data_IF_270323542204
#
_entry.id   IF_270323542204
#
_cell.length_a   1.000
_cell.length_b   1.000
_cell.length_c   1.000
_cell.angle_alpha   90.00
_cell.angle_beta   90.00
_cell.angle_gamma   90.00
#
_symmetry.space_group_name_H-M   'P 1'
#
loop_
_entity.id
_entity.type
_entity.pdbx_description
1 polymer ?
#
# COMPACT_ATOMS: atom_id res chain seq x y z
N UNK A 1 5.17 -14.47 6.05
CA UNK A 1 5.13 -12.92 5.33
C UNK A 1 5.73 -14.14 3.82
N UNK A 2 5.13 -14.02 2.85
CA UNK A 2 5.88 -14.11 1.73
C UNK A 2 6.79 -13.37 0.96
N UNK A 3 7.38 -13.69 0.03
CA UNK A 3 8.72 -12.79 -0.64
C UNK A 3 7.92 -11.54 -1.25
N UNK A 4 6.81 -11.67 -2.22
CA UNK A 4 6.26 -10.88 -2.71
C UNK A 4 5.62 -9.63 -1.40
N UNK A 5 4.85 -10.39 -0.51
CA UNK A 5 4.73 -9.15 0.69
C UNK A 5 5.61 -8.56 1.23
N UNK A 6 6.46 -8.97 1.40
CA UNK A 6 7.80 -8.56 2.04
C UNK A 6 8.29 -7.53 0.81
N UNK A 7 7.96 -8.00 -0.52
CA UNK A 7 8.82 -6.68 -1.36
C UNK A 7 8.29 -5.61 -1.23
N UNK A 8 7.02 -5.76 -1.42
CA UNK A 8 6.29 -4.69 -1.44
C UNK A 8 6.24 -3.71 -0.23
N UNK A 9 6.00 -4.28 1.00
CA UNK A 9 6.17 -3.64 2.16
C UNK A 9 7.69 -2.91 2.17
N UNK A 10 8.45 -3.60 1.54
CA UNK A 10 9.94 -2.96 1.20
C UNK A 10 9.73 -1.73 0.65
N UNK A 11 9.36 -2.20 -0.63
CA UNK A 11 9.08 -0.55 -1.57
C UNK A 11 8.41 0.07 -0.99
N UNK A 12 7.44 0.49 -0.10
CA UNK A 12 6.82 1.06 0.03
C UNK A 12 7.22 2.12 1.50
N UNK A 13 8.07 1.20 2.43
CA UNK A 13 9.27 1.56 3.41
C UNK A 13 9.56 2.59 2.59
N UNK A 14 10.43 2.44 1.89
CA UNK A 14 11.70 3.11 1.36
C UNK A 14 10.99 3.99 0.61
N UNK A 15 9.61 4.48 -0.41
CA UNK A 15 9.61 5.23 -1.41
C UNK A 15 8.30 6.10 -0.51
N UNK A 16 7.54 6.08 0.26
CA UNK A 16 6.45 6.49 0.73
C UNK A 16 6.25 6.58 2.24
N UNK A 17 5.60 5.59 2.86
CA UNK A 17 5.88 6.04 3.94
C UNK A 17 5.76 4.53 4.87
N UNK A 18 6.28 4.28 6.23
CA UNK A 18 6.27 3.38 7.05
C UNK A 18 5.01 2.55 7.13
N UNK A 19 5.39 1.56 6.40
CA UNK A 19 4.49 0.10 6.29
C UNK A 19 4.13 -1.32 7.11
N UNK A 20 3.23 -1.61 7.05
CA UNK A 20 3.11 -2.81 8.21
C UNK A 20 2.20 -3.69 7.66
N UNK A 21 2.42 -5.06 8.10
CA UNK A 21 1.58 -5.81 7.51
C UNK A 21 0.17 -6.22 8.81
N UNK A 22 -1.09 -6.70 8.62
CA UNK A 22 -2.07 -6.37 9.53
C UNK A 22 -1.81 -7.94 10.17
N UNK A 23 -2.43 -8.01 11.64
CA UNK A 23 -2.43 -6.72 12.61
C UNK A 23 -1.44 -5.92 12.96
N UNK A 24 -1.75 -4.16 13.02
CA UNK A 24 -0.72 -3.50 13.13
C UNK A 24 -0.56 -3.48 15.09
N UNK A 25 0.42 -3.34 15.17
CA UNK A 25 0.91 -2.85 16.35
C UNK A 25 0.95 -1.70 17.03
N UNK A 26 -0.24 -1.96 18.27
CA UNK A 26 -0.37 -0.38 18.89
C UNK A 26 0.49 0.66 19.19
N UNK A 27 2.08 -0.06 18.92
CA UNK A 27 2.71 1.17 19.14
C UNK A 27 3.16 1.85 17.86
N UNK A 28 2.41 1.35 16.84
CA UNK A 28 2.90 2.10 15.61
C UNK A 28 2.14 3.34 15.36
N UNK A 29 3.46 4.43 15.25
CA UNK A 29 2.91 6.27 15.05
C UNK A 29 2.63 6.34 13.26
N UNK A 30 1.21 7.23 13.52
CA UNK A 30 0.56 7.85 12.58
C UNK A 30 1.93 8.76 12.00
N UNK A 31 1.78 8.98 10.64
CA UNK A 31 1.32 8.43 9.85
C UNK A 31 2.12 7.30 9.21
N UNK A 32 0.96 5.73 8.74
CA UNK A 32 2.03 4.61 8.75
C UNK A 32 0.68 4.11 7.72
N UNK A 33 1.03 3.13 7.00
CA UNK A 33 0.48 2.37 5.77
C UNK A 33 -0.52 1.23 6.26
N UNK A 34 -1.35 0.41 6.44
CA UNK A 34 -1.54 -0.72 6.95
C UNK A 34 -1.83 -1.85 5.38
N UNK A 35 -1.49 -3.15 5.04
CA UNK A 35 -1.52 -4.05 4.45
C UNK A 35 -2.04 -5.26 4.86
N UNK A 36 -2.94 -6.18 4.52
CA UNK A 36 -3.08 -7.48 4.04
C UNK A 36 -3.05 -8.00 3.02
N UNK A 37 -2.17 -8.75 2.85
CA UNK A 37 -1.34 -8.80 1.83
C UNK A 37 -2.14 -10.19 1.33
N UNK A 38 -3.00 -10.28 -0.23
CA UNK A 38 -3.27 -11.75 -0.54
C UNK A 38 -2.40 -12.06 -2.07
N UNK A 39 -1.96 -13.43 -1.98
CA UNK A 39 -0.77 -13.65 -2.49
C UNK A 39 -2.28 -15.05 -3.86
N UNK A 40 -1.18 -15.03 -4.88
CA UNK A 40 -2.10 -16.00 -5.72
C UNK A 40 -1.12 -16.46 -6.71
N UNK A 41 -1.17 -17.42 -7.80
CA UNK A 41 -0.30 -18.28 -8.50
C UNK A 41 0.59 -17.45 -9.21
N UNK A 42 1.99 -17.76 -9.53
CA UNK A 42 2.66 -17.34 -10.34
C UNK A 42 2.15 -16.63 -11.20
N UNK A 43 2.81 -15.23 -11.78
CA UNK A 43 2.26 -14.45 -12.56
C UNK A 43 1.02 -13.93 -13.05
N UNK A 44 -0.05 -14.38 -11.35
CA UNK A 44 -1.21 -14.52 -11.69
C UNK A 44 -1.83 -13.06 -11.19
N UNK A 45 -1.88 -11.74 -11.49
CA UNK A 45 -2.43 -10.94 -11.01
C UNK A 45 -3.59 -10.82 -9.70
N UNK A 46 -3.62 -10.20 -8.56
CA UNK A 46 -4.00 -9.77 -7.54
C UNK A 46 -4.46 -8.76 -7.36
N UNK A 47 -5.78 -8.54 -7.02
CA UNK A 47 -6.19 -6.98 -6.07
C UNK A 47 -5.60 -7.02 -4.69
N UNK A 48 -5.00 -6.23 -4.81
CA UNK A 48 -4.07 -6.00 -3.25
C UNK A 48 -5.06 -4.93 -2.66
N UNK A 49 -5.25 -4.31 -1.53
CA UNK A 49 -6.00 -3.27 -0.37
C UNK A 49 -4.87 -2.58 0.32
N UNK A 50 -4.80 -1.61 0.48
CA UNK A 50 -3.96 -1.10 1.42
C UNK A 50 -4.85 0.26 2.24
N UNK A 51 -4.14 0.54 3.42
CA UNK A 51 -4.92 1.60 4.13
C UNK A 51 -3.86 2.87 3.98
N UNK A 52 -3.91 4.05 3.90
CA UNK A 52 -2.75 5.19 4.48
C UNK A 52 -3.54 5.59 6.02
N UNK A 53 -3.13 6.02 6.87
CA UNK A 53 -3.78 6.32 8.40
C UNK A 53 -2.70 7.75 8.57
N UNK A 54 -3.57 8.75 8.39
CA UNK A 54 -2.91 10.14 8.98
C UNK A 54 -3.64 10.64 10.19
N UNK A 55 -3.35 11.52 11.04
CA UNK A 55 -3.93 12.29 12.53
C UNK A 55 -4.31 13.55 11.69
N UNK A 56 -5.51 13.65 11.36
CA UNK A 56 -6.16 14.96 11.18
C UNK A 56 -7.70 15.48 11.96
N UNK A 57 -7.62 16.24 12.34
CA UNK A 57 -9.15 16.60 12.98
C UNK A 57 -9.54 16.98 11.75
N UNK A 58 -9.90 17.42 10.51
CA UNK A 58 -10.87 17.96 10.23
C UNK A 58 -10.53 17.67 8.05
N UNK A 59 -9.69 17.12 8.37
CA UNK A 59 -9.36 16.58 6.70
C UNK A 59 -8.90 15.72 6.16
N UNK A 60 -8.95 15.16 5.05
CA UNK A 60 -8.05 13.99 4.26
C UNK A 60 -6.97 14.42 3.56
N UNK A 61 -6.39 15.62 3.43
CA UNK A 61 -5.25 16.20 2.82
C UNK A 61 -4.27 15.17 3.05
N UNK A 62 -3.46 15.22 3.89
CA UNK A 62 -2.65 14.56 3.99
C UNK A 62 -2.94 13.27 3.68
N UNK A 63 -3.35 12.59 3.89
CA UNK A 63 -3.25 11.01 3.20
C UNK A 63 -3.42 11.02 1.79
N UNK A 64 -4.25 12.05 1.22
CA UNK A 64 -4.44 11.97 0.34
C UNK A 64 -2.78 12.38 -0.77
N UNK A 65 -2.10 13.33 0.11
CA UNK A 65 -0.77 13.60 -0.40
C UNK A 65 0.11 12.46 -0.56
N UNK A 66 -0.22 11.36 0.20
CA UNK A 66 0.70 10.02 0.23
C UNK A 66 0.27 9.62 -1.05
N UNK A 67 -0.97 9.28 -1.42
CA UNK A 67 -2.34 8.66 -2.02
C UNK A 67 -1.34 9.01 -3.45
N UNK A 68 -0.92 10.68 -3.91
CA UNK A 68 -0.88 11.30 -4.75
C UNK A 68 0.59 10.97 -5.13
N UNK A 69 1.39 10.73 -3.86
CA UNK A 69 3.03 10.59 -4.12
C UNK A 69 3.27 8.92 -4.56
N UNK A 70 2.30 8.10 -4.10
CA UNK A 70 1.90 6.43 -4.77
C UNK A 70 1.27 6.71 -5.89
N UNK A 71 0.49 7.27 -6.69
CA UNK A 71 0.05 7.21 -7.61
C UNK A 71 1.54 7.33 -8.81
N UNK A 72 2.10 8.27 -8.78
CA UNK A 72 2.94 9.18 -9.06
C UNK A 72 4.14 8.22 -9.48
N UNK A 73 4.66 7.60 -8.51
CA UNK A 73 5.39 6.53 -8.49
C UNK A 73 4.81 4.94 -9.31
N UNK A 74 3.72 4.70 -9.36
CA UNK A 74 3.34 3.68 -10.18
C UNK A 74 3.24 4.41 -11.34
N UNK A 75 2.94 5.50 -11.75
CA UNK A 75 2.58 6.34 -13.12
C UNK A 75 1.17 5.15 -13.58
N UNK A 76 1.39 5.69 -15.00
CA UNK A 76 -0.02 4.77 -15.78
C UNK A 76 0.49 3.37 -16.42
N UNK A 77 1.80 3.61 -16.74
CA UNK A 77 1.87 1.44 -16.49
C UNK A 77 2.38 0.87 -16.03
N UNK A 78 2.11 1.38 -14.60
CA UNK A 78 2.60 0.23 -13.21
C UNK A 78 4.38 0.68 -13.49
N UNK A 79 4.69 -0.36 -12.49
CA UNK A 79 6.29 -0.11 -12.12
C UNK A 79 6.83 -1.34 -11.50
N UNK A 80 7.83 -1.83 -12.15
CA UNK A 80 8.72 -2.93 -11.80
C UNK A 80 9.34 -3.00 -10.24
N UNK A 81 9.04 -3.73 -9.67
CA UNK A 81 9.82 -3.74 -7.89
C UNK A 81 10.67 -4.86 -8.15
N UNK A 82 12.10 -4.83 -8.33
CA UNK A 82 13.04 -5.97 -8.26
C UNK A 82 13.84 -5.90 -6.93
N UNK A 83 14.28 -6.92 -6.52
CA UNK A 83 14.79 -7.12 -5.19
C UNK A 83 15.66 -8.67 -5.50
N UNK A 84 17.40 -8.55 -4.78
CA UNK A 84 17.94 -9.81 -5.46
C UNK A 84 17.02 -10.93 -4.15
N UNK A 85 16.99 -10.68 -3.56
CA UNK A 85 16.70 -11.76 -2.19
C UNK A 85 15.24 -11.93 -2.68
N UNK A 86 14.19 -10.75 -2.61
CA UNK A 86 12.82 -11.04 -2.88
C UNK A 86 12.17 -10.56 -3.82
N UNK A 87 13.20 -11.20 -5.30
CA UNK A 87 12.34 -11.21 -6.38
C UNK A 87 12.01 -9.92 -7.22
N UNK A 88 10.52 -10.19 -7.88
CA UNK A 88 10.29 -9.34 -8.48
C UNK A 88 8.33 -9.02 -8.26
N UNK A 89 7.90 -7.95 -8.69
CA UNK A 89 6.34 -8.06 -8.94
C UNK A 89 6.40 -6.79 -9.41
N UNK A 90 4.85 -6.55 -10.02
CA UNK A 90 4.92 -5.35 -11.04
C UNK A 90 4.14 -5.18 -10.16
N UNK A 91 3.45 -3.34 -9.82
CA UNK A 91 2.70 -2.94 -9.65
C UNK A 91 1.60 -1.78 -10.11
N UNK A 92 0.62 -2.47 -10.33
CA UNK A 92 -0.74 -1.37 -11.25
C UNK A 92 -1.70 -0.57 -10.33
N UNK A 93 -2.01 0.26 -10.86
CA UNK A 93 -3.42 0.85 -10.20
C UNK A 93 -4.55 0.27 -10.24
N UNK A 94 -5.53 -0.30 -9.11
CA UNK A 94 -6.40 -0.48 -9.25
C UNK A 94 -7.40 0.47 -9.36
N UNK A 95 -9.20 0.28 -9.84
CA UNK A 95 -10.24 1.01 -9.90
C UNK A 95 -11.42 0.82 -9.32
N UNK A 96 -11.33 1.90 -8.01
CA UNK A 96 -11.10 3.31 -8.22
C UNK A 96 -9.39 3.06 -7.25
N UNK A 97 -8.37 4.14 -7.60
CA UNK A 97 -7.47 3.98 -6.78
C UNK A 97 -7.49 4.40 -5.91
N UNK A 98 -7.88 5.18 -5.29
CA UNK A 98 -7.98 6.01 -3.95
C UNK A 98 -9.63 6.31 -3.29
N UNK A 99 -9.80 5.94 -2.38
CA UNK A 99 -11.45 6.22 -1.87
C UNK A 99 -11.36 7.02 -0.06
N UNK A 100 -11.94 7.90 0.32
CA UNK A 100 -12.39 7.50 1.60
C UNK A 100 -12.37 6.37 2.41
N UNK A 101 -12.00 6.07 3.30
CA UNK A 101 -12.43 5.04 4.33
C UNK A 101 -12.78 5.49 5.54
N UNK A 102 -14.26 5.46 5.99
CA UNK A 102 -15.05 6.00 6.83
C UNK A 102 -14.25 5.19 8.53
N UNK A 103 -14.52 6.35 9.03
CA UNK A 103 -13.90 6.05 10.85
C UNK A 103 -14.50 6.87 11.28
N UNK A 104 -14.92 6.16 12.74
CA UNK A 104 -15.69 6.92 13.64
C UNK A 104 -14.72 7.57 14.64
N UNK A 105 -13.57 7.84 14.20
CA UNK A 105 -12.70 9.08 15.46
C UNK A 105 -12.95 9.92 14.58
N UNK A 106 -12.75 11.43 15.21
CA UNK A 106 -12.18 12.49 15.04
C UNK A 106 -10.97 12.93 14.43
N UNK A 107 -10.15 12.37 15.17
CA UNK A 107 -9.00 12.70 14.90
C UNK A 107 -7.96 11.81 14.14
N UNK A 108 -8.25 10.57 13.38
CA UNK A 108 -8.25 10.00 12.19
C UNK A 108 -8.86 9.78 11.09
N UNK A 109 -7.52 10.33 10.19
CA UNK A 109 -7.95 10.17 8.68
C UNK A 109 -7.57 8.62 8.10
N UNK A 110 -8.67 8.34 6.93
CA UNK A 110 -7.78 7.18 6.16
C UNK A 110 -7.79 6.77 4.86
N UNK A 111 -7.57 6.51 4.06
CA UNK A 111 -7.66 6.45 2.84
C UNK A 111 -7.24 5.30 2.61
N UNK A 112 -8.16 4.67 1.63
CA UNK A 112 -8.04 2.95 0.89
C UNK A 112 -7.22 3.50 -0.10
N UNK A 113 -6.57 2.36 -0.87
CA UNK A 113 -5.59 2.46 -1.82
C UNK A 113 -5.88 0.73 -2.32
N UNK A 114 -6.37 0.66 -3.57
CA UNK A 114 -6.48 -0.26 -4.34
C UNK A 114 -5.52 -0.17 -5.48
N UNK A 115 -4.52 -1.90 -5.48
CA UNK A 115 -3.23 -2.00 -6.70
C UNK A 115 -3.78 -3.39 -7.03
N UNK A 116 -3.31 -3.08 -8.24
CA UNK A 116 -3.01 -4.73 -8.79
C UNK A 116 -1.74 -5.02 -8.76
N UNK A 117 -1.61 -5.87 -8.22
CA UNK A 117 0.01 -6.62 -8.35
C UNK A 117 0.12 -8.54 -9.06
N UNK A 118 0.92 -8.20 -9.86
CA UNK A 118 1.57 -9.39 -10.62
C UNK A 118 2.76 -9.52 -10.16
N UNK A 119 2.79 -11.12 -9.12
CA UNK A 119 4.00 -11.48 -8.33
C UNK A 119 4.55 -13.01 -9.34
N UNK A 120 5.82 -12.07 -9.76
CA UNK A 120 7.12 -13.14 -10.39
C UNK A 120 7.73 -14.33 -9.26
N UNK A 121 7.36 -14.13 -8.17
CA UNK A 121 7.97 -15.64 -7.41
C UNK A 121 7.18 -16.19 -7.08
N UNK A 122 8.28 -17.40 -7.12
CA UNK A 122 7.52 -19.04 -6.86
C UNK A 122 7.21 -19.12 -5.36
#
# INVERSE_FOLDING_TARGET
MTNGAKLLIKWLKENVLNTYQEPVNSNASLPYISLSYVENEFASQTAQQLTIWTRSDSSYSEAYLYADKLSKLIGESGVLVKDNDLGTIVIYKGSPFCQNRLDDTTTIRAVLINLLITNYNN
#
